data_IF_311871623014
#
_entry.id   IF_311871623014
#
_cell.length_a   1.000
_cell.length_b   1.000
_cell.length_c   1.000
_cell.angle_alpha   90.00
_cell.angle_beta   90.00
_cell.angle_gamma   90.00
#
_symmetry.space_group_name_H-M   'P 1'
#
loop_
_entity.id
_entity.type
_entity.pdbx_description
1 polymer ?
#
# COMPACT_ATOMS: atom_id res chain seq x y z
N UNK A 1 20.34 3.55 -9.65
CA UNK A 1 18.80 3.42 -9.66
C UNK A 1 17.67 3.85 -10.66
N UNK A 2 16.58 2.88 -10.97
CA UNK A 2 15.93 2.48 -11.66
C UNK A 2 15.17 3.85 -12.01
N UNK A 3 14.28 4.92 -12.92
CA UNK A 3 13.71 5.61 -13.09
C UNK A 3 11.82 5.02 -13.25
N UNK A 4 11.21 5.51 -12.35
CA UNK A 4 9.83 5.15 -13.04
C UNK A 4 9.09 6.14 -14.04
N UNK A 5 9.14 5.13 -15.03
CA UNK A 5 8.25 5.94 -16.23
C UNK A 5 6.79 5.57 -15.88
N UNK A 6 5.93 5.49 -14.82
CA UNK A 6 4.87 5.98 -14.32
C UNK A 6 4.33 6.74 -13.37
N UNK A 7 3.53 7.26 -12.72
CA UNK A 7 3.33 8.14 -11.36
C UNK A 7 2.86 7.46 -10.39
N UNK A 8 3.02 7.93 -9.14
CA UNK A 8 2.29 7.32 -7.80
C UNK A 8 2.25 8.80 -7.01
N UNK A 9 0.91 8.69 -6.96
CA UNK A 9 0.83 9.72 -6.06
C UNK A 9 -0.13 9.58 -4.66
N UNK A 10 0.59 10.09 -3.37
CA UNK A 10 -0.48 9.90 -2.32
C UNK A 10 -1.62 10.13 -2.25
N UNK A 11 -2.40 9.61 -1.35
CA UNK A 11 -4.15 9.71 -1.09
C UNK A 11 -4.33 10.20 0.25
N UNK A 12 -3.30 10.60 1.55
CA UNK A 12 -3.11 10.70 2.62
C UNK A 12 -3.21 8.80 3.13
N UNK A 13 -2.77 8.67 4.74
CA UNK A 13 -2.54 7.38 5.09
C UNK A 13 -1.83 6.51 4.52
N UNK A 14 -2.60 5.26 3.97
CA UNK A 14 -1.64 4.00 3.00
C UNK A 14 -2.45 4.46 1.70
N UNK A 15 -3.29 5.15 1.14
CA UNK A 15 -4.01 4.74 -0.09
C UNK A 15 -3.23 5.86 -1.37
N UNK A 16 -2.66 4.83 -2.15
CA UNK A 16 -1.98 5.50 -3.11
C UNK A 16 -2.93 5.24 -4.76
N UNK A 17 -3.24 6.12 -5.76
CA UNK A 17 -3.09 6.15 -6.71
C UNK A 17 -2.00 5.92 -7.38
N UNK A 18 -1.42 4.72 -8.36
CA UNK A 18 -0.32 4.41 -8.87
C UNK A 18 -0.73 4.19 -11.05
N UNK A 19 -0.36 5.45 -11.61
CA UNK A 19 -0.15 5.06 -12.60
C UNK A 19 0.96 4.66 -13.77
N UNK A 20 0.46 3.71 -13.83
CA UNK A 20 1.94 2.62 -14.83
C UNK A 20 2.29 3.70 -16.35
N UNK A 21 3.40 2.85 -16.55
CA UNK A 21 4.31 3.40 -18.32
C UNK A 21 3.13 3.66 -18.57
N UNK A 22 2.35 2.22 -19.19
CA UNK A 22 1.48 2.03 -19.86
C UNK A 22 0.23 2.40 -19.61
N UNK A 23 0.00 3.64 -18.73
CA UNK A 23 -1.30 4.42 -18.48
C UNK A 23 -1.97 3.23 -17.86
N UNK A 24 -2.26 2.12 -17.07
CA UNK A 24 -2.81 1.43 -16.05
C UNK A 24 -3.18 1.86 -15.17
N UNK A 25 -4.01 2.42 -14.60
CA UNK A 25 -4.64 2.72 -12.90
C UNK A 25 -4.58 1.85 -12.23
N UNK A 26 -3.88 2.07 -10.82
CA UNK A 26 -4.16 0.72 -9.68
C UNK A 26 -4.45 1.89 -8.79
N UNK A 27 -5.48 1.93 -7.94
CA UNK A 27 -5.32 2.06 -6.15
C UNK A 27 -5.55 1.24 -5.25
N UNK A 28 -4.64 1.54 -4.42
CA UNK A 28 -4.19 0.69 -3.56
C UNK A 28 -4.74 1.07 -1.72
N UNK A 29 -5.68 0.35 -1.47
CA UNK A 29 -5.77 1.17 0.31
C UNK A 29 -6.72 2.22 0.29
N UNK A 30 -7.79 2.77 -0.80
CA UNK A 30 -8.52 3.83 -1.56
C UNK A 30 -8.96 4.10 -0.12
N UNK A 31 -8.78 4.67 1.27
CA UNK A 31 -9.86 4.93 2.02
C UNK A 31 -10.23 6.68 1.93
N UNK A 32 -11.78 6.84 1.75
CA UNK A 32 -11.89 7.95 0.98
C UNK A 32 -12.79 8.94 2.25
N UNK A 33 -13.50 8.17 2.65
CA UNK A 33 -14.83 8.68 3.47
C UNK A 33 -14.32 8.80 5.04
N UNK A 34 -14.00 10.02 5.39
CA UNK A 34 -13.71 10.44 6.72
C UNK A 34 -12.31 10.04 7.09
N UNK A 35 -11.56 9.82 6.03
CA UNK A 35 -9.84 10.08 5.83
C UNK A 35 -9.37 11.84 6.27
N UNK A 36 -8.62 12.13 6.91
CA UNK A 36 -8.57 13.45 7.11
C UNK A 36 -7.90 14.10 6.40
N UNK A 37 -6.73 13.20 6.12
CA UNK A 37 -5.87 13.54 4.73
C UNK A 37 -6.25 13.56 3.31
N UNK A 38 -7.11 12.66 2.84
CA UNK A 38 -7.51 12.48 1.57
C UNK A 38 -7.58 14.06 1.26
N UNK A 39 -7.61 13.93 -0.32
CA UNK A 39 -7.49 15.57 -1.07
C UNK A 39 -8.53 15.63 -1.57
N UNK A 40 -9.27 16.85 -0.81
CA UNK A 40 -10.75 17.37 -1.23
C UNK A 40 -10.43 17.78 -3.01
N UNK A 41 -11.42 16.86 -3.14
CA UNK A 41 -12.01 16.81 -4.64
C UNK A 41 -10.95 15.84 -6.07
N UNK A 42 -10.48 15.04 -5.03
CA UNK A 42 -9.44 13.98 -5.89
C UNK A 42 -10.32 13.17 -6.41
N UNK A 43 -10.42 13.17 -7.60
CA UNK A 43 -11.17 12.08 -8.90
C UNK A 43 -10.09 11.01 -9.17
N UNK A 44 -10.48 10.06 -9.17
CA UNK A 44 -9.92 8.54 -9.66
C UNK A 44 -10.19 8.75 -11.02
N UNK A 45 -10.96 9.26 -11.39
CA UNK A 45 -11.10 8.54 -12.88
C UNK A 45 -11.51 7.24 -13.39
N UNK A 46 -11.19 6.84 -14.62
CA UNK A 46 -11.42 5.38 -14.77
C UNK A 46 -10.37 4.56 -13.63
N UNK A 47 -10.24 3.35 -13.54
CA UNK A 47 -9.52 2.60 -12.49
C UNK A 47 -9.72 1.36 -13.44
N UNK A 48 -8.30 0.65 -13.29
CA UNK A 48 -8.36 -0.35 -13.57
C UNK A 48 -8.15 -1.65 -12.63
N UNK A 49 -7.56 -1.63 -11.92
CA UNK A 49 -7.41 -2.30 -10.36
C UNK A 49 -7.83 -0.97 -8.87
N UNK A 50 -8.21 -2.05 -8.32
CA UNK A 50 -8.26 -1.75 -6.45
C UNK A 50 -7.79 -2.75 -6.04
N UNK A 51 -6.57 -2.33 -5.38
CA UNK A 51 -6.01 -3.55 -4.36
C UNK A 51 -6.12 -3.41 -2.70
N UNK A 52 -6.45 -4.17 -2.42
CA UNK A 52 -6.73 -4.28 -0.99
C UNK A 52 -5.45 -5.06 0.05
N UNK A 53 -4.55 -4.41 1.14
CA UNK A 53 -3.76 -5.02 1.55
C UNK A 53 -4.24 -5.88 3.00
N UNK A 54 -5.31 -5.17 3.09
CA UNK A 54 -6.45 -5.82 4.11
C UNK A 54 -7.48 -4.87 4.65
N UNK A 55 -8.45 -5.48 5.30
CA UNK A 55 -10.09 -5.03 5.27
C UNK A 55 -10.37 -3.98 6.58
N UNK A 56 -9.29 -3.54 6.95
CA UNK A 56 -9.45 -2.33 8.09
C UNK A 56 -10.38 -1.31 7.43
N UNK A 57 -11.11 -0.36 7.90
CA UNK A 57 -11.92 0.61 7.31
C UNK A 57 -10.83 1.82 7.34
N UNK A 58 -9.95 2.34 7.73
CA UNK A 58 -9.13 3.07 7.26
C UNK A 58 -8.22 2.39 5.92
N UNK A 59 -8.07 1.93 5.37
CA UNK A 59 -7.53 1.09 4.31
C UNK A 59 -8.18 0.85 3.43
N UNK A 60 -8.93 -0.41 2.82
CA UNK A 60 -9.79 -0.87 1.89
C UNK A 60 -11.13 -0.29 2.25
N UNK A 61 -11.93 -1.41 3.47
CA UNK A 61 -13.00 -0.91 3.50
C UNK A 61 -14.22 -1.01 3.02
N UNK A 62 -15.03 -0.35 3.20
CA UNK A 62 -16.12 -0.62 2.49
C UNK A 62 -15.81 0.83 1.48
N UNK A 63 -15.37 1.38 1.45
CA UNK A 63 -14.72 2.79 0.17
C UNK A 63 -14.21 1.89 -0.79
N UNK A 64 -12.89 1.09 -0.95
CA UNK A 64 -12.78 0.43 -1.12
C UNK A 64 -13.37 -0.57 -2.74
N UNK A 65 -14.55 -0.97 -1.81
CA UNK A 65 -15.84 -1.78 -2.74
C UNK A 65 -16.55 -1.28 -3.13
N UNK A 66 -17.42 0.12 -2.94
CA UNK A 66 -17.75 1.09 -3.56
C UNK A 66 -17.06 1.60 -4.89
N UNK A 67 -15.78 2.06 -4.73
CA UNK A 67 -14.88 2.42 -6.00
C UNK A 67 -14.61 1.57 -6.89
N UNK A 68 -14.43 0.27 -6.30
CA UNK A 68 -14.65 -0.91 -7.27
C UNK A 68 -15.95 -0.97 -7.97
N UNK A 69 -16.67 -1.12 -7.39
CA UNK A 69 -18.34 -1.07 -8.30
C UNK A 69 -18.40 0.07 -9.04
N UNK A 70 -18.00 1.54 -8.40
CA UNK A 70 -18.45 2.81 -9.55
C UNK A 70 -17.36 2.92 -10.34
N UNK A 71 -16.41 2.07 -10.22
CA UNK A 71 -15.16 2.18 -11.82
C UNK A 71 -15.60 0.97 -12.60
N UNK A 72 -16.04 -0.36 -12.02
CA UNK A 72 -15.79 -1.55 -13.11
C UNK A 72 -14.38 -2.28 -12.61
N UNK A 73 -13.32 -1.63 -11.37
CA UNK A 73 -11.87 -2.24 -11.48
C UNK A 73 -12.17 -3.29 -11.18
N UNK A 74 -11.14 -4.22 -11.42
CA UNK A 74 -10.73 -5.43 -10.63
C UNK A 74 -10.45 -5.49 -9.26
N UNK A 75 -11.01 -6.09 -7.92
CA UNK A 75 -10.23 -5.79 -7.00
C UNK A 75 -9.33 -7.04 -6.69
N UNK A 76 -7.86 -6.84 -6.77
CA UNK A 76 -6.87 -7.85 -5.86
C UNK A 76 -6.94 -7.62 -4.16
N UNK A 77 -6.94 -8.86 -3.65
CA UNK A 77 -6.97 -8.80 -2.85
C UNK A 77 -6.84 -10.60 -2.00
N UNK A 78 -6.20 -10.57 -1.01
CA UNK A 78 -6.26 -12.03 -0.28
C UNK A 78 -7.80 -13.05 -0.63
N UNK A 79 -7.23 -14.11 -0.88
CA UNK A 79 -8.57 -14.87 -1.30
C UNK A 79 -9.89 -14.43 -0.58
N UNK A 80 -9.75 -14.77 0.89
CA UNK A 80 -10.79 -14.70 1.56
C UNK A 80 -11.71 -12.89 1.88
N UNK A 81 -10.78 -11.88 1.34
CA UNK A 81 -11.25 -10.71 1.22
C UNK A 81 -11.84 -10.36 0.03
N UNK A 82 -11.32 -10.91 -1.04
CA UNK A 82 -11.99 -11.21 -2.80
C UNK A 82 -13.51 -11.82 -3.02
N UNK A 83 -13.65 -12.65 -2.05
CA UNK A 83 -14.58 -13.60 -1.79
C UNK A 83 -15.73 -12.64 -1.38
N UNK A 84 -15.28 -11.78 -0.43
CA UNK A 84 -16.23 -11.17 0.18
C UNK A 84 -16.63 -9.98 -0.68
N UNK A 85 -15.75 -9.16 -1.50
CA UNK A 85 -16.01 -8.08 -2.08
C UNK A 85 -16.96 -8.65 -3.50
N UNK A 86 -17.30 -10.11 -3.62
CA UNK A 86 -17.83 -10.82 -4.91
C UNK A 86 -19.41 -10.84 -3.98
N UNK A 87 -19.49 -11.56 -2.84
CA UNK A 87 -20.17 -11.01 -2.19
C UNK A 87 -20.94 -9.68 -1.76
N UNK A 88 -20.45 -8.94 -1.36
CA UNK A 88 -20.92 -7.51 -1.69
C UNK A 88 -21.32 -7.10 -3.18
N UNK A 89 -21.20 -7.60 -4.10
CA UNK A 89 -21.25 -7.41 -5.16
C UNK A 89 -20.22 -6.18 -6.50
N UNK A 90 -19.10 -7.04 -6.18
CA UNK A 90 -18.31 -6.55 -7.11
C UNK A 90 -18.11 -6.84 -7.90
N UNK A 91 -18.37 -6.77 -9.42
CA UNK A 91 -17.98 -7.85 -10.58
C UNK A 91 -16.93 -8.79 -10.73
N UNK A 92 -15.45 -8.69 -10.88
CA UNK A 92 -14.41 -8.84 -10.75
C UNK A 92 -13.24 -8.73 -9.50
N UNK A 93 -13.35 -9.67 -9.06
CA UNK A 93 -12.87 -9.90 -8.26
C UNK A 93 -11.26 -11.04 -8.65
N UNK A 94 -10.54 -11.24 -7.93
CA UNK A 94 -8.75 -11.80 -8.28
C UNK A 94 -8.51 -11.84 -6.96
N UNK A 95 -8.66 -13.01 -6.37
CA UNK A 95 -8.20 -13.72 -4.77
C UNK A 95 -7.09 -14.30 -4.77
N UNK A 96 -5.56 -14.10 -4.38
CA UNK A 96 -4.43 -14.82 -4.08
C UNK A 96 -3.86 -14.81 -2.78
N UNK A 97 -3.25 -15.25 -2.54
CA UNK A 97 -2.44 -15.70 -1.41
C UNK A 97 -1.02 -15.39 -1.42
N UNK A 98 -0.53 -14.80 -0.16
CA UNK A 98 0.77 -14.58 0.22
C UNK A 98 1.91 -16.02 -0.38
N UNK A 99 2.78 -15.61 -1.34
CA UNK A 99 3.96 -16.07 -1.83
C UNK A 99 3.77 -16.54 -3.49
N UNK A 100 1.96 -16.02 -3.92
CA UNK A 100 1.76 -16.72 -4.89
C UNK A 100 1.63 -15.15 -6.02
N UNK A 101 1.92 -14.98 -7.10
CA UNK A 101 2.08 -13.80 -8.16
C UNK A 101 0.59 -14.14 -9.25
N UNK A 102 0.39 -12.88 -9.81
CA UNK A 102 -0.67 -13.10 -10.78
C UNK A 102 -0.19 -11.71 -11.53
N UNK A 103 -1.16 -11.86 -12.88
CA UNK A 103 -1.02 -10.32 -13.96
C UNK A 103 -2.48 -10.26 -13.93
N UNK A 104 -2.79 -8.94 -13.53
CA UNK A 104 -3.94 -8.53 -13.43
C UNK A 104 -3.92 -6.88 -14.60
N UNK A 105 -4.76 -6.58 -15.32
CA UNK A 105 -4.29 -5.23 -16.25
C UNK A 105 -2.53 -5.07 -16.75
N UNK A 106 -2.05 -5.81 -16.78
CA UNK A 106 -0.82 -6.03 -17.54
C UNK A 106 0.31 -6.17 -16.22
N UNK A 107 -0.11 -5.85 -15.06
CA UNK A 107 0.46 -5.13 -13.58
C UNK A 107 0.50 -7.01 -13.16
N UNK A 108 1.95 -7.07 -12.60
CA UNK A 108 2.41 -8.17 -12.04
C UNK A 108 2.23 -7.90 -10.55
N UNK A 109 1.06 -8.47 -9.70
CA UNK A 109 1.02 -8.63 -8.50
C UNK A 109 1.53 -9.79 -7.43
N UNK A 110 2.89 -9.42 -6.75
CA UNK A 110 3.05 -10.41 -6.03
C UNK A 110 2.82 -9.89 -4.18
N UNK A 111 1.86 -10.69 -3.79
CA UNK A 111 1.63 -11.10 -2.70
C UNK A 111 2.81 -11.58 -1.62
N UNK A 112 2.83 -10.33 -0.49
CA UNK A 112 4.02 -10.84 0.06
C UNK A 112 3.82 -10.56 1.64
N UNK A 113 3.90 -11.67 2.94
CA UNK A 113 3.77 -11.60 4.19
C UNK A 113 3.91 -10.01 4.30
N UNK A 114 2.44 -9.76 5.45
CA UNK A 114 2.98 -8.28 6.51
C UNK A 114 2.41 -9.17 8.22
N UNK A 115 2.30 -8.23 8.92
CA UNK A 115 2.82 -8.61 10.39
C UNK A 115 1.40 -7.88 11.24
N UNK A 116 0.69 -8.15 10.75
CA UNK A 116 -0.81 -7.16 11.24
C UNK A 116 -1.74 -7.81 11.76
N UNK A 117 -3.07 -7.25 12.42
CA UNK A 117 -4.08 -7.87 12.66
C UNK A 117 -4.98 -7.44 11.50
N UNK A 118 -5.65 -8.69 10.77
CA UNK A 118 -6.73 -7.99 10.15
C UNK A 118 -8.26 -8.33 10.01
N UNK A 119 -9.56 -7.85 9.31
CA UNK A 119 -11.01 -8.52 9.48
C UNK A 119 -11.66 -7.00 8.54
N UNK A 120 -12.77 -7.31 8.31
CA UNK A 120 -13.42 -6.31 7.68
C UNK A 120 -13.86 -5.25 8.77
N UNK A 121 -13.51 -4.27 9.05
CA UNK A 121 -13.62 -3.12 9.72
C UNK A 121 -14.41 -2.26 9.44
N UNK A 122 -15.77 -2.23 9.43
CA UNK A 122 -16.69 -0.74 9.20
C UNK A 122 -16.55 0.02 10.62
N UNK A 123 -16.75 1.34 10.04
CA UNK A 123 -16.69 2.11 11.31
C UNK A 123 -18.06 1.86 12.19
N UNK A 124 -18.01 1.33 13.47
CA UNK A 124 -18.65 1.01 14.31
C UNK A 124 -19.86 -0.19 13.67
N UNK A 125 -19.53 -1.26 13.24
CA UNK A 125 -19.88 -2.50 12.85
C UNK A 125 -18.58 -3.71 12.58
N UNK A 126 -18.81 -4.41 13.78
CA UNK A 126 -18.16 -5.75 13.80
C UNK A 126 -18.28 -6.31 12.53
N UNK A 127 -17.54 -6.49 11.56
CA UNK A 127 -17.52 -7.44 10.31
C UNK A 127 -16.69 -8.86 10.91
N UNK A 128 -17.30 -9.62 11.34
CA UNK A 128 -16.84 -11.03 11.59
C UNK A 128 -15.89 -11.66 10.21
N UNK A 129 -15.30 -10.93 9.52
CA UNK A 129 -14.95 -11.53 7.80
C UNK A 129 -13.19 -11.71 8.39
N UNK A 130 -12.94 -13.11 8.79
CA UNK A 130 -11.37 -12.89 9.24
C UNK A 130 -10.80 -13.10 7.82
N UNK A 131 -9.63 -12.20 7.43
CA UNK A 131 -9.08 -12.18 6.24
C UNK A 131 -7.46 -11.35 6.81
N UNK A 132 -6.60 -12.06 6.58
CA UNK A 132 -5.28 -12.19 6.39
C UNK A 132 -4.82 -10.68 6.18
N UNK A 133 -3.52 -9.80 7.06
CA UNK A 133 -3.20 -8.66 6.17
C UNK A 133 -1.40 -9.26 5.04
N UNK A 134 -1.53 -8.48 4.17
CA UNK A 134 -0.76 -8.84 3.00
C UNK A 134 -0.04 -7.37 2.68
N UNK A 135 1.08 -7.79 1.99
CA UNK A 135 1.99 -6.62 1.06
C UNK A 135 1.39 -7.02 0.01
N UNK A 136 2.24 -6.44 -0.89
CA UNK A 136 2.64 -6.00 -2.56
C UNK A 136 3.69 -6.18 -3.37
N UNK A 137 4.60 -6.85 -4.22
CA UNK A 137 5.18 -5.99 -5.11
C UNK A 137 4.72 -5.77 -6.06
N UNK A 138 4.28 -5.03 -6.53
CA UNK A 138 3.95 -4.94 -7.64
C UNK A 138 5.43 -4.60 -9.09
N UNK A 139 5.14 -5.06 -9.97
CA UNK A 139 6.33 -5.23 -11.41
C UNK A 139 5.33 -4.13 -12.45
N UNK A 140 5.89 -3.55 -12.71
CA UNK A 140 5.21 -3.02 -13.64
C UNK A 140 5.82 -2.99 -15.33
N UNK A 141 5.71 -2.59 -16.79
CA UNK A 141 6.05 -2.75 -17.60
C UNK A 141 7.56 -2.07 -18.24
N UNK A 142 7.71 -1.12 -17.13
CA UNK A 142 9.32 -0.68 -17.82
C UNK A 142 10.29 -1.88 -16.47
N UNK A 143 9.68 -2.69 -15.45
CA UNK A 143 10.31 -3.59 -14.83
C UNK A 143 10.88 -2.32 -13.62
N UNK A 144 9.97 -1.53 -13.28
CA UNK A 144 9.66 -0.84 -11.97
C UNK A 144 9.04 -1.47 -11.14
N UNK A 145 9.63 -1.52 -10.02
CA UNK A 145 9.11 -2.65 -9.04
C UNK A 145 8.53 -1.56 -7.52
N UNK A 146 7.63 -1.77 -7.30
CA UNK A 146 6.83 -1.20 -6.00
C UNK A 146 6.28 -1.93 -4.71
N UNK A 147 7.13 -1.99 -4.06
CA UNK A 147 6.78 -2.73 -2.42
C UNK A 147 5.69 -2.27 -1.81
N UNK A 148 4.27 -1.94 -1.54
CA UNK A 148 3.51 -1.61 -0.46
C UNK A 148 3.30 -2.53 0.58
N UNK A 149 3.82 -2.17 1.80
CA UNK A 149 3.98 -3.30 2.91
C UNK A 149 2.51 -3.45 3.54
N UNK A 150 1.71 -2.71 2.95
CA UNK A 150 0.46 -2.53 3.72
C UNK A 150 0.92 -1.89 5.81
N UNK A 151 -0.52 -2.58 6.37
CA UNK A 151 0.11 -2.41 7.53
C UNK A 151 0.94 -3.16 8.07
N UNK A 152 1.71 -2.79 8.73
CA UNK A 152 3.10 -4.23 9.19
C UNK A 152 3.71 -3.90 10.55
N UNK A 153 4.25 -4.89 11.58
CA UNK A 153 5.47 -4.52 12.36
C UNK A 153 6.29 -4.77 11.36
N UNK A 154 7.91 -4.68 11.69
CA UNK A 154 8.62 -5.30 11.00
C UNK A 154 8.93 -6.35 11.09
N UNK A 155 9.72 -7.61 10.48
CA UNK A 155 10.09 -8.91 10.26
C UNK A 155 11.04 -9.34 9.53
N UNK A 156 11.57 -10.28 10.12
CA UNK A 156 12.97 -10.86 9.21
C UNK A 156 13.40 -11.01 8.12
N UNK A 157 11.73 -11.66 7.38
CA UNK A 157 11.51 -12.24 5.83
C UNK A 157 11.49 -10.62 4.94
N UNK A 158 11.84 -9.69 5.45
CA UNK A 158 11.84 -8.11 4.91
C UNK A 158 13.00 -8.64 3.81
N UNK A 159 13.73 -8.98 4.59
CA UNK A 159 15.00 -9.53 3.92
C UNK A 159 14.84 -10.23 2.50
N UNK A 160 14.31 -11.51 2.91
CA UNK A 160 13.76 -12.06 1.45
C UNK A 160 13.19 -11.66 0.55
N UNK A 161 12.26 -10.43 0.83
CA UNK A 161 11.58 -9.91 -0.06
C UNK A 161 12.50 -8.38 -0.83
N UNK A 162 13.25 -7.99 -0.27
CA UNK A 162 14.69 -7.62 -0.91
C UNK A 162 15.37 -8.37 -1.53
N UNK A 163 15.86 -9.40 -1.17
CA UNK A 163 16.57 -10.40 -2.00
C UNK A 163 15.74 -10.72 -3.29
N UNK A 164 14.65 -11.65 -3.18
CA UNK A 164 14.43 -12.09 -4.11
C UNK A 164 13.45 -11.07 -5.41
N UNK A 165 13.56 -9.83 -4.98
CA UNK A 165 12.49 -9.02 -5.56
C UNK A 165 12.56 -7.56 -5.68
N UNK A 166 13.86 -7.42 -5.23
CA UNK A 166 14.71 -6.05 -5.07
C UNK A 166 14.00 -4.62 -5.47
N UNK A 167 12.91 -4.03 -4.53
CA UNK A 167 12.04 -3.07 -4.80
C UNK A 167 12.75 -1.77 -4.92
N UNK A 168 12.29 -1.29 -6.30
CA UNK A 168 12.98 0.34 -6.45
C UNK A 168 12.41 1.21 -5.65
N UNK A 169 11.34 1.29 -5.26
CA UNK A 169 10.38 2.09 -4.18
C UNK A 169 10.18 1.26 -3.08
N UNK A 170 9.71 1.20 -1.96
CA UNK A 170 8.79 0.86 -1.18
C UNK A 170 8.04 1.81 -0.15
N UNK A 171 6.91 1.63 0.08
CA UNK A 171 5.53 2.42 0.76
C UNK A 171 5.79 1.94 2.35
N UNK A 172 6.49 2.66 3.25
CA UNK A 172 6.38 2.01 4.31
C UNK A 172 5.30 2.83 5.41
N UNK A 173 4.87 2.03 6.32
CA UNK A 173 3.99 2.53 7.46
C UNK A 173 5.03 2.97 8.41
N UNK A 174 4.98 4.53 9.07
CA UNK A 174 5.91 4.98 10.36
C UNK A 174 4.95 5.39 11.29
N UNK A 175 3.67 5.15 11.32
CA UNK A 175 3.02 6.18 12.13
C UNK A 175 2.99 5.59 13.82
N UNK A 176 4.13 4.66 13.91
CA UNK A 176 3.65 3.65 15.36
C UNK A 176 2.21 3.59 16.07
N UNK A 177 2.33 3.04 16.87
CA UNK A 177 1.34 2.56 17.70
C UNK A 177 0.65 1.73 16.96
N UNK A 178 0.49 1.22 15.56
CA UNK A 178 -0.93 0.63 14.72
C UNK A 178 0.38 -0.34 14.65
N UNK A 179 1.22 0.21 13.75
CA UNK A 179 2.37 -0.20 12.77
C UNK A 179 4.01 0.26 13.54
N UNK A 180 4.62 -0.44 12.22
CA UNK A 180 6.33 0.48 12.33
C UNK A 180 6.10 1.92 13.13
N UNK A 181 6.90 2.41 13.83
CA UNK A 181 7.69 3.68 13.85
C UNK A 181 8.31 3.95 13.13
N UNK A 182 9.52 4.58 13.34
CA UNK A 182 10.58 5.34 11.98
C UNK A 182 11.62 4.68 12.56
N UNK A 183 11.96 4.13 13.84
CA UNK A 183 12.85 3.21 14.17
C UNK A 183 12.94 1.50 13.20
N UNK A 184 11.81 1.05 13.56
CA UNK A 184 11.58 -0.06 12.89
C UNK A 184 11.28 0.05 11.13
N UNK A 185 10.98 0.97 10.95
CA UNK A 185 10.42 1.62 9.35
C UNK A 185 11.99 1.55 8.97
N UNK A 186 13.21 2.19 9.13
CA UNK A 186 14.58 2.17 8.89
C UNK A 186 15.39 0.42 9.23
N UNK A 187 14.80 -0.40 9.98
CA UNK A 187 15.48 -1.66 9.79
C UNK A 187 14.48 -1.96 8.63
N UNK A 188 13.57 -1.73 8.35
CA UNK A 188 12.68 -2.54 7.17
C UNK A 188 13.59 -1.86 6.10
N UNK A 189 13.96 -0.82 6.19
CA UNK A 189 14.84 -0.37 4.51
C UNK A 189 15.96 -0.88 4.71
N UNK A 190 16.81 -1.27 6.07
CA UNK A 190 18.34 -1.77 5.52
C UNK A 190 17.68 -3.80 4.89
N UNK A 191 16.52 -4.00 5.75
CA UNK A 191 16.23 -5.59 5.06
C UNK A 191 15.66 -5.19 3.77
N UNK A 192 14.91 -4.53 3.79
CA UNK A 192 14.36 -4.33 1.63
C UNK A 192 15.39 -4.18 0.72
N UNK A 193 16.69 -3.53 0.99
CA UNK A 193 17.60 -2.61 0.61
C UNK A 193 17.12 -1.73 -0.47
N UNK A 194 15.98 -1.05 -0.29
CA UNK A 194 15.25 -0.69 -0.93
C UNK A 194 15.68 1.32 -1.05
N UNK A 195 16.34 1.46 -2.48
CA UNK A 195 17.23 2.89 -2.47
C UNK A 195 16.25 3.87 -2.24
N UNK A 196 14.93 3.77 -2.24
CA UNK A 196 14.23 4.95 -1.86
C UNK A 196 12.57 4.35 -1.01
N UNK A 197 12.54 5.11 -0.09
CA UNK A 197 10.79 4.89 0.53
C UNK A 197 9.79 5.87 0.35
N UNK A 198 8.67 5.84 0.35
CA UNK A 198 7.65 6.70 0.60
C UNK A 198 7.06 6.36 2.14
N UNK A 199 7.29 7.37 3.01
CA UNK A 199 6.87 7.12 4.60
C UNK A 199 4.96 7.60 4.28
N UNK A 200 3.99 6.37 4.74
CA UNK A 200 2.56 6.61 4.64
C UNK A 200 2.62 6.18 6.08
N UNK A 201 1.30 6.42 6.08
CA UNK A 201 0.08 5.74 7.46
C UNK A 201 0.93 6.39 8.85
N UNK A 202 1.23 7.79 8.59
CA UNK A 202 1.54 8.76 9.89
C UNK A 202 0.33 10.35 9.91
N UNK A 203 0.68 10.65 10.53
CA UNK A 203 -0.02 12.36 11.09
C UNK A 203 -1.79 12.11 10.63
N UNK A 204 -2.28 11.36 10.50
CA UNK A 204 -3.41 10.75 10.29
C UNK A 204 -4.85 11.01 11.46
N UNK A 205 -3.61 10.26 12.34
CA UNK A 205 -4.81 10.20 13.71
C UNK A 205 -3.41 10.95 14.83
N UNK A 206 -4.48 11.61 16.01
CA UNK A 206 -3.64 12.07 17.35
C UNK A 206 -2.09 11.03 17.70
N UNK A 207 -2.98 9.84 17.42
CA UNK A 207 -1.62 8.60 18.34
C UNK A 207 -0.83 8.35 17.13
N UNK A 208 -0.77 8.99 15.82
CA UNK A 208 0.52 8.43 15.34
C UNK A 208 1.77 9.28 14.89
N UNK A 209 2.48 9.70 15.54
CA UNK A 209 4.12 10.71 16.14
C UNK A 209 4.85 10.42 15.44
N UNK A 210 5.12 9.23 14.50
CA UNK A 210 5.99 9.21 13.33
C UNK A 210 5.69 10.37 12.50
N UNK A 211 7.37 10.63 12.06
CA UNK A 211 7.38 11.82 11.13
C UNK A 211 8.51 11.35 10.08
N UNK A 212 8.14 11.50 8.64
CA UNK A 212 9.18 11.42 7.74
C UNK A 212 10.70 12.04 8.34
N UNK A 213 10.97 13.22 8.86
CA UNK A 213 11.85 13.55 9.44
C UNK A 213 12.90 13.15 10.40
N UNK A 214 12.32 12.08 11.60
CA UNK A 214 12.26 11.31 12.93
C UNK A 214 12.93 9.78 11.46
N UNK A 215 12.07 9.19 10.32
CA UNK A 215 12.68 8.29 9.62
C UNK A 215 13.88 8.66 8.63
N UNK A 216 14.21 9.86 8.52
CA UNK A 216 15.76 10.35 8.06
C UNK A 216 16.75 10.17 9.26
N UNK A 217 16.30 10.33 9.87
CA UNK A 217 17.39 10.72 11.80
C UNK A 217 17.77 9.27 11.59
N UNK A 218 16.92 8.51 11.47
CA UNK A 218 16.86 6.53 11.67
C UNK A 218 18.30 5.94 10.85
N UNK A 219 17.79 6.80 9.66
CA UNK A 219 18.71 6.20 8.45
C UNK A 219 19.83 6.60 8.72
N UNK A 220 19.83 8.09 9.17
CA UNK A 220 21.18 8.39 9.05
C UNK A 220 21.75 7.57 10.22
N UNK A 221 21.51 7.54 11.21
CA UNK A 221 22.34 6.53 12.80
C UNK A 221 22.53 5.09 12.04
N UNK A 222 21.80 4.41 11.35
CA UNK A 222 22.37 3.42 10.55
C UNK A 222 23.45 3.76 9.43
N UNK A 223 23.79 4.95 8.72
CA UNK A 223 24.63 4.66 7.48
C UNK A 223 23.93 4.31 6.32
N UNK A 224 22.61 4.12 6.25
CA UNK A 224 22.00 4.31 5.34
C UNK A 224 21.84 5.34 4.21
N UNK A 225 21.88 4.85 3.20
CA UNK A 225 21.72 5.56 1.84
C UNK A 225 20.73 5.90 1.40
N UNK A 226 18.92 5.19 1.65
CA UNK A 226 17.90 5.19 1.48
C UNK A 226 16.95 6.37 1.34
N UNK A 227 16.73 6.75 0.46
CA UNK A 227 16.19 8.12 -0.23
C UNK A 227 15.15 8.59 0.18
N UNK A 228 14.53 9.43 1.14
CA UNK A 228 12.98 9.64 1.50
C UNK A 228 12.76 10.74 0.47
N UNK A 229 11.10 9.90 0.26
CA UNK A 229 10.20 10.67 -1.13
C UNK A 229 9.36 11.18 -0.10
N UNK A 230 9.37 11.72 0.57
CA UNK A 230 8.09 12.74 1.21
C UNK A 230 7.48 13.68 0.44
N UNK A 231 5.75 12.89 0.44
CA UNK A 231 4.99 13.52 -0.52
C UNK A 231 3.77 13.97 0.48
N UNK A 232 3.46 15.01 -0.07
CA UNK A 232 1.93 15.66 0.58
C UNK A 232 0.64 15.13 -0.04
N UNK A 233 -0.19 14.78 0.75
CA UNK A 233 -1.74 14.39 0.38
C UNK A 233 -1.71 15.10 -1.27
N UNK A 234 -2.43 14.48 -1.97
CA UNK A 234 -2.58 14.61 -3.66
C UNK A 234 -1.06 14.95 -4.54
N UNK A 235 -0.33 14.40 -3.96
CA UNK A 235 1.54 15.10 -4.91
C UNK A 235 1.46 13.79 -4.89
N UNK A 236 2.13 13.54 -6.01
CA UNK A 236 2.27 12.74 -7.25
C UNK A 236 4.07 12.59 -7.06
N UNK A 237 5.16 11.28 -7.32
CA UNK A 237 6.27 11.02 -7.44
C UNK A 237 6.28 10.08 -8.61
N UNK A 238 7.09 10.00 -9.70
CA UNK A 238 8.04 11.27 -9.58
C UNK A 238 7.16 12.57 -10.13
N UNK A 239 7.76 13.49 -9.93
CA UNK A 239 7.45 15.22 -10.40
C UNK A 239 6.76 15.54 -11.59
#
# INVERSE_FOLDING_TARGET
MKTFGGKITWLGHAGFLIESPGGVRVAIDPWIANNPKFPKGFDFGKLDVVAATHGHFDHFGEDGIALAKKTGATVVAIFELALHCGAAGVEKVSGMNKGGSQKVAGIEFRMVQAVHSAGTSGAGRESNFPADPCGYVLTFEDGFRVYHAGDTNVFSDMALIGELYEPDLALLPIGDFYTMGPREAAKACELLRAPRVVPMHWGTFPVLPGTPAALREELQKRGLGTEVVELAPGQSWPA
#
